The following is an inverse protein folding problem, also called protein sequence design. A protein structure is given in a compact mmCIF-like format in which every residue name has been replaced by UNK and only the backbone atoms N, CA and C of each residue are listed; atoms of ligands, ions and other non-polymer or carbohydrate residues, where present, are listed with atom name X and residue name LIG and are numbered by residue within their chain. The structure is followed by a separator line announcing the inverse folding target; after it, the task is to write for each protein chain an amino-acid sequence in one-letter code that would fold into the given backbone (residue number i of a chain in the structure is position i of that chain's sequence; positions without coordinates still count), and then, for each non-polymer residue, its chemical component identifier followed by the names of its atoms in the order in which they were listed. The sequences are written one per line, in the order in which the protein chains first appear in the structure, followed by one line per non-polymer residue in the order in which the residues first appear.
data_IF_873481977756
#
_entry.id   IF_873481977756
#
_cell.length_a   1.000
_cell.length_b   1.000
_cell.length_c   1.000
_cell.angle_alpha   90.00
_cell.angle_beta   90.00
_cell.angle_gamma   90.00
#
_symmetry.space_group_name_H-M   'P 1'
#
loop_
_entity.id
_entity.type
_entity.pdbx_description
1 polymer ?
#
# COMPACT_ATOMS: atom_id res chain seq x y z
N UNK A 1 1.64 -52.92 8.50
CA UNK A 1 1.76 -51.96 9.38
C UNK A 1 1.30 -50.27 8.80
N UNK A 2 0.59 -50.05 9.37
CA UNK A 2 0.07 -48.51 9.27
C UNK A 2 0.72 -47.72 8.18
N UNK A 3 -0.51 -46.71 7.26
CA UNK A 3 -0.29 -46.27 7.00
C UNK A 3 -0.73 -44.53 7.39
N UNK A 4 0.18 -43.61 7.23
CA UNK A 4 -0.21 -42.57 8.38
C UNK A 4 -1.29 -41.74 7.66
N UNK A 5 -2.56 -41.61 8.18
CA UNK A 5 -3.13 -40.36 7.29
C UNK A 5 -3.16 -38.95 7.66
N UNK A 6 -2.30 -38.27 6.53
CA UNK A 6 -2.03 -36.94 6.78
C UNK A 6 -3.36 -35.85 6.45
N UNK A 7 -3.99 -35.58 7.43
CA UNK A 7 -5.26 -34.97 7.59
C UNK A 7 -5.75 -33.90 8.60
N UNK A 8 -5.06 -32.90 9.31
CA UNK A 8 -5.73 -32.65 10.43
C UNK A 8 -5.53 -31.02 10.26
N UNK A 9 -5.11 -30.43 9.65
CA UNK A 9 -4.78 -28.88 9.50
C UNK A 9 -6.20 -28.17 9.00
N UNK A 10 -6.78 -28.79 8.26
CA UNK A 10 -8.00 -27.83 7.10
C UNK A 10 -9.03 -28.00 8.26
N UNK A 11 -9.18 -28.81 9.27
CA UNK A 11 -10.53 -28.70 10.06
C UNK A 11 -10.52 -27.52 11.47
N UNK A 12 -9.12 -27.50 11.88
CA UNK A 12 -9.10 -26.31 13.26
C UNK A 12 -9.58 -24.82 12.39
N UNK A 13 -9.49 -24.46 11.37
CA UNK A 13 -9.77 -23.07 10.57
C UNK A 13 -11.39 -22.83 10.63
N UNK A 14 -11.71 -24.10 10.24
CA UNK A 14 -13.90 -24.35 10.48
C UNK A 14 -14.14 -24.44 11.26
N UNK A 15 -13.55 -24.73 12.53
CA UNK A 15 -14.12 -25.12 13.99
C UNK A 15 -13.86 -23.57 14.67
N UNK A 16 -12.97 -22.95 14.43
CA UNK A 16 -12.88 -21.22 14.86
C UNK A 16 -13.87 -20.71 14.50
N UNK A 17 -14.15 -20.81 12.91
CA UNK A 17 -15.09 -19.93 12.10
C UNK A 17 -16.89 -20.71 12.67
N UNK A 18 -17.05 -21.76 13.23
CA UNK A 18 -18.07 -21.94 13.53
C UNK A 18 -18.51 -21.52 15.41
N UNK A 19 -17.31 -21.07 16.05
CA UNK A 19 -18.09 -20.57 17.77
C UNK A 19 -18.02 -19.50 18.09
N UNK A 20 -17.88 -18.39 16.61
CA UNK A 20 -18.29 -16.85 17.34
C UNK A 20 -19.36 -16.35 16.49
N UNK A 21 -20.72 -16.91 16.60
CA UNK A 21 -21.91 -16.61 16.85
C UNK A 21 -22.77 -16.28 17.98
N UNK A 22 -21.87 -15.10 18.64
CA UNK A 22 -22.51 -14.36 19.93
C UNK A 22 -23.02 -13.12 19.10
N UNK A 23 -24.06 -12.41 19.36
CA UNK A 23 -24.62 -11.09 18.93
C UNK A 23 -23.54 -10.11 19.80
N UNK A 24 -22.29 -10.10 19.25
CA UNK A 24 -21.33 -8.76 19.54
C UNK A 24 -21.51 -7.43 19.19
N UNK A 25 -21.82 -6.70 19.53
CA UNK A 25 -21.87 -4.93 19.11
C UNK A 25 -20.51 -4.84 17.73
N UNK A 26 -21.58 -4.32 17.26
CA UNK A 26 -20.50 -3.91 15.86
C UNK A 26 -19.55 -3.36 15.32
N UNK A 27 -18.98 -3.07 16.78
CA UNK A 27 -18.23 -1.80 17.19
C UNK A 27 -16.60 -2.55 17.67
N UNK A 28 -16.35 -3.46 17.71
CA UNK A 28 -15.23 -4.10 18.45
C UNK A 28 -14.34 -4.07 17.19
N UNK A 29 -13.17 -3.29 17.58
CA UNK A 29 -11.92 -3.20 16.65
C UNK A 29 -11.19 -4.75 16.93
N UNK A 30 -11.49 -5.68 16.07
CA UNK A 30 -10.74 -6.74 15.85
C UNK A 30 -8.79 -6.85 15.24
N UNK A 31 -8.21 -7.24 16.12
CA UNK A 31 -6.54 -6.76 16.08
C UNK A 31 -6.33 -7.59 15.28
N UNK A 32 -6.10 -7.97 14.10
CA UNK A 32 -5.85 -9.04 13.31
C UNK A 32 -4.01 -9.27 12.59
N UNK A 33 -3.12 -8.62 13.65
CA UNK A 33 -2.05 -8.68 13.76
C UNK A 33 -1.25 -8.17 12.56
N UNK A 34 -1.65 -7.51 11.38
CA UNK A 34 -1.57 -7.89 9.91
C UNK A 34 -0.35 -6.09 10.20
N UNK A 35 -0.91 -5.05 11.24
CA UNK A 35 -0.60 -3.79 10.74
C UNK A 35 -1.03 -2.91 9.83
N UNK A 36 -1.80 -3.39 9.39
CA UNK A 36 -2.26 -2.70 8.57
C UNK A 36 -2.91 -1.41 8.55
N UNK A 37 -2.08 -0.38 7.91
CA UNK A 37 -3.07 1.09 8.49
C UNK A 37 -3.87 1.93 7.23
N UNK A 38 -4.55 2.49 7.84
CA UNK A 38 -4.95 3.53 6.98
C UNK A 38 -4.43 5.13 6.30
N UNK A 39 -3.47 5.16 7.16
CA UNK A 39 -2.50 6.14 7.40
C UNK A 39 -1.77 6.24 6.14
N UNK A 40 -2.29 8.00 5.78
CA UNK A 40 -2.16 8.31 4.20
C UNK A 40 -1.02 10.02 4.30
N UNK A 41 -0.15 9.60 5.59
CA UNK A 41 0.61 10.85 6.41
C UNK A 41 -0.51 11.72 6.73
N UNK A 42 0.00 12.65 7.89
CA UNK A 42 -0.32 13.69 8.68
C UNK A 42 0.09 14.88 7.95
N UNK A 43 -1.26 15.90 7.99
CA UNK A 43 -0.61 16.98 7.64
C UNK A 43 -0.69 18.11 8.28
N UNK A 44 0.41 19.10 8.45
CA UNK A 44 0.85 20.30 9.39
C UNK A 44 -0.10 21.87 8.21
N UNK A 45 -0.23 23.08 8.60
CA UNK A 45 -1.02 24.09 8.32
C UNK A 45 -1.78 24.11 7.03
N UNK A 46 -2.68 23.16 6.81
CA UNK A 46 -3.62 23.47 5.78
C UNK A 46 -4.54 22.11 5.84
N UNK A 47 -5.07 22.02 4.40
CA UNK A 47 -6.09 20.80 4.77
C UNK A 47 -6.13 20.20 3.17
N UNK A 48 -6.46 18.74 3.11
CA UNK A 48 -6.25 18.08 1.57
C UNK A 48 -8.45 18.82 1.07
N UNK A 49 -8.03 18.88 0.27
CA UNK A 49 -9.67 19.24 -0.70
C UNK A 49 -9.38 18.38 -1.79
N UNK A 50 -11.01 17.07 -1.91
CA UNK A 50 -10.69 16.41 -2.65
C UNK A 50 -11.05 16.46 -4.20
N UNK A 51 -10.23 15.94 -5.01
CA UNK A 51 -10.57 16.29 -6.39
C UNK A 51 -11.68 15.43 -7.15
N UNK A 52 -12.01 15.32 -8.21
CA UNK A 52 -12.48 14.61 -9.06
C UNK A 52 -11.95 13.57 -10.16
N UNK A 53 -10.36 14.38 -10.25
CA UNK A 53 -9.66 13.48 -11.22
C UNK A 53 -8.32 13.64 -10.40
N UNK A 54 -7.10 12.99 -10.63
CA UNK A 54 -5.63 12.96 -10.54
C UNK A 54 -4.90 14.13 -10.90
N UNK A 55 -3.97 15.03 -9.92
CA UNK A 55 -3.54 16.10 -10.26
C UNK A 55 -1.94 15.96 -10.70
N UNK A 56 -1.73 14.81 -10.25
CA UNK A 56 -0.38 13.65 -10.61
C UNK A 56 0.51 14.25 -11.73
N UNK A 57 1.05 14.84 -12.40
CA UNK A 57 1.86 15.52 -13.42
C UNK A 57 2.78 13.79 -13.57
N UNK A 58 2.73 13.16 -13.76
CA UNK A 58 3.94 11.49 -13.69
C UNK A 58 4.55 12.45 -14.91
N UNK A 59 4.35 13.01 -16.26
CA UNK A 59 5.28 13.41 -16.90
C UNK A 59 6.41 13.77 -16.99
N UNK A 60 6.07 14.80 -15.46
CA UNK A 60 7.79 15.99 -14.84
C UNK A 60 8.71 14.58 -14.33
N UNK A 61 7.92 13.68 -14.05
CA UNK A 61 8.97 12.25 -13.46
C UNK A 61 9.55 11.61 -14.60
N UNK A 62 9.20 11.42 -15.89
CA UNK A 62 9.32 10.55 -17.07
C UNK A 62 10.65 11.55 -17.79
N UNK A 63 10.69 12.08 -17.08
CA UNK A 63 12.07 13.12 -17.98
C UNK A 63 13.36 12.94 -17.37
N UNK A 64 14.21 11.68 -18.14
CA UNK A 64 14.94 11.06 -17.96
C UNK A 64 16.44 12.50 -18.31
N UNK A 65 16.25 13.76 -18.31
CA UNK A 65 17.29 14.46 -18.87
C UNK A 65 17.76 15.72 -17.90
N UNK A 66 16.41 15.32 -16.84
CA UNK A 66 16.50 16.27 -15.83
C UNK A 66 16.89 15.47 -14.35
N UNK A 67 18.07 15.89 -13.65
CA UNK A 67 19.05 15.14 -12.56
C UNK A 67 18.00 15.50 -11.44
N UNK A 68 17.90 14.01 -10.38
CA UNK A 68 17.86 13.90 -9.24
C UNK A 68 18.84 14.71 -8.06
N UNK A 69 18.50 15.61 -7.70
CA UNK A 69 19.13 16.16 -6.90
C UNK A 69 19.00 15.88 -5.39
N UNK A 70 18.15 14.79 -5.10
CA UNK A 70 18.00 14.26 -3.78
C UNK A 70 17.27 12.75 -3.99
N UNK A 71 17.35 11.71 -3.19
CA UNK A 71 16.72 10.78 -3.09
C UNK A 71 17.34 9.99 -1.94
N UNK A 72 16.14 9.73 -1.58
CA UNK A 72 16.23 8.77 -0.40
C UNK A 72 15.29 7.61 0.10
N UNK A 73 15.09 6.74 0.99
CA UNK A 73 14.31 5.60 1.18
C UNK A 73 14.54 5.15 2.85
N UNK A 74 13.38 5.51 3.08
CA UNK A 74 13.13 4.98 4.77
C UNK A 74 12.20 4.15 4.56
N UNK A 75 12.79 3.05 5.28
CA UNK A 75 12.03 2.23 6.01
C UNK A 75 11.11 2.60 7.18
N UNK A 76 10.13 2.82 7.53
CA UNK A 76 9.31 2.82 8.74
C UNK A 76 8.77 1.57 9.39
N UNK A 77 8.66 0.67 8.87
CA UNK A 77 7.92 -0.83 9.46
C UNK A 77 8.48 -1.37 8.71
N UNK A 78 8.83 -2.91 9.41
CA UNK A 78 9.22 -4.41 8.52
C UNK A 78 8.85 -5.00 9.74
N UNK A 79 8.14 -6.40 9.44
CA UNK A 79 7.65 -7.44 10.69
C UNK A 79 7.33 -8.78 9.40
N UNK A 80 7.93 -9.68 10.07
CA UNK A 80 7.69 -11.02 8.99
C UNK A 80 7.05 -11.79 9.21
N UNK A 81 5.66 -10.96 10.23
CA UNK A 81 4.81 -11.82 10.67
C UNK A 81 4.93 -13.03 11.55
N UNK A 82 5.64 -13.26 12.21
CA UNK A 82 6.18 -14.47 12.35
C UNK A 82 5.96 -16.10 11.83
N UNK A 83 7.05 -15.03 10.46
CA UNK A 83 7.14 -16.06 9.69
C UNK A 83 5.83 -16.76 8.81
N UNK A 84 4.70 -15.93 8.93
CA UNK A 84 3.71 -16.18 8.21
C UNK A 84 3.51 -15.34 6.81
N UNK A 85 4.98 -14.16 6.88
CA UNK A 85 4.38 -13.25 5.59
C UNK A 85 5.60 -12.22 5.81
N UNK A 86 5.18 -10.78 5.15
CA UNK A 86 5.64 -9.67 5.22
C UNK A 86 5.38 -8.49 5.50
N UNK A 87 5.23 -8.01 6.55
CA UNK A 87 4.64 -6.07 5.95
C UNK A 87 6.07 -5.20 6.29
N UNK A 88 5.90 -4.37 5.41
CA UNK A 88 7.12 -3.14 4.94
C UNK A 88 6.02 -2.22 4.96
N UNK A 89 6.49 -0.57 5.49
CA UNK A 89 5.88 0.87 4.81
C UNK A 89 7.49 1.53 5.07
N UNK A 90 7.07 1.61 3.72
CA UNK A 90 8.56 2.48 2.87
C UNK A 90 8.12 3.62 2.60
N UNK A 91 9.05 4.79 2.35
CA UNK A 91 8.94 6.06 2.13
C UNK A 91 9.90 5.99 0.90
N UNK A 92 9.87 6.29 -0.12
CA UNK A 92 10.28 7.03 -0.92
C UNK A 92 10.59 8.53 -1.53
N UNK A 93 11.58 9.11 -1.85
CA UNK A 93 11.85 10.55 -1.85
C UNK A 93 12.39 10.58 -2.90
N UNK A 94 12.15 12.04 -4.15
CA UNK A 94 12.61 12.28 -4.98
C UNK A 94 12.69 13.70 -5.63
N UNK A 95 13.65 14.50 -5.54
CA UNK A 95 13.68 15.40 -5.36
C UNK A 95 14.34 16.12 -6.75
N UNK A 96 13.66 16.60 -7.41
CA UNK A 96 14.16 17.47 -9.04
C UNK A 96 13.97 19.21 -9.02
N UNK A 97 14.77 19.71 -10.01
CA UNK A 97 14.97 21.36 -10.08
C UNK A 97 13.20 21.46 -10.12
N UNK A 98 12.04 20.57 -10.47
CA UNK A 98 10.65 21.35 -11.26
C UNK A 98 9.83 20.73 -9.71
N UNK A 99 9.87 19.45 -9.23
CA UNK A 99 9.33 18.78 -8.66
C UNK A 99 9.77 18.31 -7.68
N UNK A 100 9.07 17.69 -6.54
CA UNK A 100 9.45 16.62 -5.79
C UNK A 100 8.18 15.68 -5.76
N UNK A 101 8.71 14.33 -5.54
CA UNK A 101 7.57 12.72 -5.76
C UNK A 101 7.98 12.19 -4.63
N UNK A 102 6.88 11.95 -3.93
CA UNK A 102 7.08 10.74 -2.66
C UNK A 102 6.16 9.98 -2.75
N UNK A 103 6.69 8.72 -2.47
CA UNK A 103 5.70 7.54 -2.16
C UNK A 103 5.46 6.66 -1.50
N UNK A 104 4.60 6.87 -0.34
CA UNK A 104 4.87 6.00 0.87
C UNK A 104 3.81 4.65 0.04
N UNK A 105 4.52 3.71 0.73
CA UNK A 105 3.94 2.24 0.42
C UNK A 105 3.90 1.25 1.20
N UNK A 106 2.61 0.98 1.85
CA UNK A 106 2.65 -0.36 2.65
C UNK A 106 2.34 -1.53 2.15
N UNK A 107 2.93 -2.66 1.96
CA UNK A 107 3.56 -3.90 1.38
C UNK A 107 2.85 -4.94 2.61
N UNK A 108 1.78 -5.95 2.33
CA UNK A 108 1.64 -6.44 3.28
C UNK A 108 1.56 -8.00 2.20
N UNK A 109 2.05 -9.01 2.79
CA UNK A 109 1.80 -10.43 2.31
C UNK A 109 1.55 -11.02 3.50
N UNK A 110 0.11 -11.87 3.95
CA UNK A 110 0.12 -12.79 4.53
C UNK A 110 0.17 -14.22 3.65
N UNK A 111 1.04 -15.00 3.97
CA UNK A 111 1.42 -16.50 3.56
C UNK A 111 -0.11 -17.27 2.77
N UNK A 112 0.02 -17.48 1.96
CA UNK A 112 -1.53 -18.77 1.67
C UNK A 112 -2.62 -17.47 1.60
N UNK A 113 -2.93 -16.09 1.87
CA UNK A 113 -3.97 -15.76 2.55
C UNK A 113 -4.09 -14.64 1.67
N UNK A 114 -3.52 -13.64 1.79
CA UNK A 114 -3.71 -12.73 0.81
C UNK A 114 -2.40 -11.73 0.52
N UNK A 115 -2.30 -10.64 -0.60
CA UNK A 115 -1.30 -9.54 -1.00
C UNK A 115 -2.29 -8.44 -0.92
N UNK A 116 -1.60 -7.10 -0.20
CA UNK A 116 -2.31 -5.87 -0.21
C UNK A 116 -1.07 -4.87 -0.57
N UNK A 117 -1.27 -3.83 -1.04
CA UNK A 117 -0.65 -2.45 -1.75
C UNK A 117 -1.40 -1.35 -1.21
N UNK A 118 -0.97 -0.27 -0.27
CA UNK A 118 -1.62 0.70 -0.01
C UNK A 118 -0.70 1.74 -0.85
N UNK A 119 -0.32 2.28 -1.16
CA UNK A 119 0.11 3.87 -1.76
C UNK A 119 -0.42 4.91 -1.75
N UNK A 120 0.27 5.40 -1.00
CA UNK A 120 0.26 7.14 -0.86
C UNK A 120 1.20 7.85 -2.29
N UNK A 121 0.72 8.43 -3.16
CA UNK A 121 2.02 9.31 -3.50
C UNK A 121 1.61 10.94 -3.46
N UNK A 122 2.15 11.58 -3.76
CA UNK A 122 2.50 12.96 -3.23
C UNK A 122 3.61 13.81 -4.61
N UNK A 123 3.07 14.61 -5.37
CA UNK A 123 3.97 15.53 -6.05
C UNK A 123 3.81 16.54 -5.53
N UNK A 124 5.06 17.52 -5.25
CA UNK A 124 5.57 18.66 -5.30
C UNK A 124 5.88 19.69 -6.07
N UNK A 125 5.16 20.51 -6.88
CA UNK A 125 5.48 21.28 -7.76
C UNK A 125 6.22 23.03 -7.50
N UNK A 126 7.30 23.03 -8.12
CA UNK A 126 7.99 23.83 -7.39
C UNK A 126 7.50 24.97 -8.91
N UNK A 127 6.84 26.53 -8.14
CA UNK A 127 6.76 27.19 -9.37
C UNK A 127 7.30 28.29 -8.50
N UNK A 128 7.00 29.50 -9.84
CA UNK A 128 7.07 31.32 -9.20
C UNK A 128 6.84 31.61 -8.10
N UNK A 129 5.90 30.60 -6.85
CA UNK A 129 5.01 31.24 -6.15
C UNK A 129 4.82 30.12 -4.72
N UNK A 130 3.60 30.07 -4.37
CA UNK A 130 3.28 28.85 -3.34
C UNK A 130 3.50 27.17 -4.05
N UNK A 131 4.51 26.23 -3.51
CA UNK A 131 4.04 24.88 -4.01
C UNK A 131 3.06 24.56 -4.00
N UNK A 132 2.49 23.78 -5.56
CA UNK A 132 1.42 23.08 -5.43
C UNK A 132 1.30 21.31 -5.19
N UNK A 133 0.43 20.83 -4.18
CA UNK A 133 1.09 19.47 -3.75
C UNK A 133 -0.59 18.78 -4.10
N UNK A 134 -0.34 17.77 -5.07
CA UNK A 134 -1.37 17.12 -5.28
C UNK A 134 -1.04 15.46 -4.42
N UNK A 135 -2.13 15.15 -3.84
CA UNK A 135 -2.50 14.03 -3.31
C UNK A 135 -2.67 12.69 -4.14
N UNK A 136 -2.62 11.39 -4.67
CA UNK A 136 -3.47 10.13 -4.67
C UNK A 136 -2.92 9.16 -3.82
N UNK A 137 -4.08 8.32 -3.91
CA UNK A 137 -4.55 7.25 -2.50
C UNK A 137 -4.74 6.08 -3.80
N UNK A 138 -4.25 4.87 -3.76
CA UNK A 138 -4.20 3.69 -4.46
C UNK A 138 -4.01 2.58 -3.48
N UNK A 139 -5.38 1.88 -3.35
CA UNK A 139 -5.31 0.67 -2.65
C UNK A 139 -5.24 -0.72 -3.44
N UNK A 140 -4.71 -1.73 -3.12
CA UNK A 140 -4.93 -3.30 -3.86
C UNK A 140 -4.94 -3.49 -3.26
N UNK A 141 -5.73 -5.18 -3.55
CA UNK A 141 -5.76 -6.17 -2.41
C UNK A 141 -6.37 -7.41 -3.50
N UNK A 142 -5.66 -8.37 -2.97
CA UNK A 142 -5.89 -9.57 -3.59
C UNK A 142 -5.64 -10.75 -2.73
N UNK A 143 -7.28 -11.38 -2.58
CA UNK A 143 -7.07 -12.77 -1.59
C UNK A 143 -5.87 -13.84 -2.57
N UNK A 144 -5.72 -14.82 -1.82
CA UNK A 144 -4.49 -16.01 -2.53
C UNK A 144 -5.55 -16.87 -3.53
N UNK A 145 -6.49 -16.92 -3.03
CA UNK A 145 -7.26 -17.94 -3.66
C UNK A 145 -7.60 -17.12 -5.28
N UNK A 146 -7.47 -16.12 -5.23
CA UNK A 146 -8.25 -15.53 -6.86
C UNK A 146 -7.21 -15.26 -7.50
N UNK A 147 -5.46 -15.24 -6.90
CA UNK A 147 -4.66 -14.92 -7.79
C UNK A 147 -4.84 -15.69 -9.14
N UNK A 148 -5.00 -16.48 -9.50
CA UNK A 148 -5.19 -17.18 -11.10
C UNK A 148 -6.39 -16.47 -11.69
N UNK A 149 -6.82 -15.88 -11.08
CA UNK A 149 -8.55 -15.12 -12.04
C UNK A 149 -7.24 -13.93 -12.49
N UNK A 150 -6.68 -13.39 -11.84
CA UNK A 150 -5.35 -12.29 -11.90
C UNK A 150 -3.99 -12.22 -13.00
N UNK A 151 -4.14 -14.14 -12.85
CA UNK A 151 -2.89 -14.15 -13.65
C UNK A 151 -1.85 -14.28 -12.74
N UNK A 152 -1.69 -13.84 -11.46
CA UNK A 152 -0.75 -13.86 -10.26
C UNK A 152 0.18 -15.00 -9.93
N UNK A 153 1.41 -15.30 -9.83
CA UNK A 153 2.14 -16.29 -9.43
C UNK A 153 1.66 -17.17 -8.05
N UNK A 154 1.74 -17.76 -7.98
CA UNK A 154 1.40 -18.64 -6.78
C UNK A 154 1.95 -19.27 -5.58
N UNK A 155 3.61 -18.86 -6.44
CA UNK A 155 4.54 -19.30 -5.54
C UNK A 155 4.57 -18.18 -4.35
N UNK A 156 4.95 -18.41 -3.25
CA UNK A 156 5.07 -17.39 -1.97
C UNK A 156 6.65 -16.06 -2.42
N UNK A 157 7.92 -17.14 -2.95
CA UNK A 157 8.78 -16.30 -3.18
C UNK A 157 8.61 -15.76 -4.33
N UNK A 158 7.84 -15.55 -5.27
CA UNK A 158 7.46 -14.54 -6.37
C UNK A 158 7.31 -12.91 -5.55
N UNK A 159 6.81 -13.07 -4.52
CA UNK A 159 6.39 -11.73 -3.33
C UNK A 159 7.07 -11.84 -2.38
N UNK A 160 8.39 -12.00 -2.71
CA UNK A 160 9.52 -12.09 -1.26
C UNK A 160 10.21 -10.46 -1.69
N UNK A 161 9.98 -9.41 -0.88
CA UNK A 161 10.79 -8.46 -0.69
C UNK A 161 11.99 -8.80 -1.11
N UNK A 162 13.07 -8.73 -2.35
CA UNK A 162 14.58 -9.05 -2.45
C UNK A 162 15.18 -7.56 -1.89
N UNK A 163 16.44 -7.57 -1.32
CA UNK A 163 17.20 -6.78 -1.39
C UNK A 163 17.62 -5.38 -2.74
N UNK A 164 17.13 -6.12 -3.49
CA UNK A 164 17.29 -5.08 -4.56
C UNK A 164 16.23 -4.16 -5.10
N UNK A 165 15.33 -4.09 -4.18
CA UNK A 165 14.23 -3.24 -3.72
C UNK A 165 13.35 -3.33 -4.95
N UNK A 166 12.10 -3.23 -4.61
CA UNK A 166 10.43 -3.17 -4.54
C UNK A 166 10.02 -2.11 -6.10
N UNK A 167 11.33 -2.09 -6.63
CA UNK A 167 11.16 -1.53 -7.98
C UNK A 167 11.45 -1.99 -9.35
N UNK A 168 11.88 -3.07 -9.26
CA UNK A 168 11.61 -4.15 -10.56
C UNK A 168 10.67 -3.59 -11.27
N UNK A 169 10.54 -3.87 -13.13
CA UNK A 169 9.60 -3.46 -13.80
C UNK A 169 8.57 -4.74 -13.69
N UNK A 170 9.28 -6.01 -13.47
CA UNK A 170 8.31 -7.05 -12.96
C UNK A 170 7.65 -7.20 -11.58
N UNK A 171 8.19 -6.52 -10.60
CA UNK A 171 7.48 -6.03 -9.46
C UNK A 171 6.16 -5.23 -9.56
N UNK A 172 6.99 -3.91 -10.45
CA UNK A 172 5.53 -2.83 -10.65
C UNK A 172 4.59 -3.34 -12.03
N UNK A 173 4.79 -4.72 -12.73
CA UNK A 173 3.74 -4.86 -13.61
C UNK A 173 3.25 -6.36 -12.65
N UNK A 174 3.57 -6.92 -11.44
CA UNK A 174 3.03 -7.94 -10.48
C UNK A 174 2.12 -6.68 -9.79
N UNK A 175 2.32 -5.42 -9.14
CA UNK A 175 1.43 -4.68 -8.28
C UNK A 175 0.19 -3.98 -8.90
N UNK A 176 0.40 -3.99 -10.73
CA UNK A 176 -1.03 -3.17 -11.55
C UNK A 176 -1.88 -4.77 -11.49
N UNK A 177 -1.22 -5.41 -11.54
CA UNK A 177 -2.71 -6.91 -11.97
C UNK A 177 -3.23 -6.98 -10.75
N UNK A 178 -2.96 -6.53 -9.31
CA UNK A 178 -4.12 -6.53 -8.24
C UNK A 178 -4.72 -6.16 -8.34
N UNK A 179 -6.27 -6.27 -8.51
CA UNK A 179 -7.39 -5.31 -8.27
C UNK A 179 -7.21 -4.23 -6.69
N UNK A 180 -7.89 -3.21 -7.86
CA UNK A 180 -7.95 -1.75 -7.03
C UNK A 180 -9.17 -2.09 -5.77
N UNK A 181 -8.82 -1.64 -4.55
CA UNK A 181 -9.74 -1.48 -3.26
C UNK A 181 -10.54 0.08 -4.26
N UNK A 182 -11.95 -0.11 -4.51
CA UNK A 182 -12.64 0.81 -4.86
C UNK A 182 -13.16 1.64 -3.96
N UNK A 183 -13.40 1.12 -2.02
CA UNK A 183 -14.13 1.79 -1.17
C UNK A 183 -12.81 1.83 -0.18
N UNK A 184 -12.15 3.43 -0.29
CA UNK A 184 -11.77 4.30 0.85
C UNK A 184 -12.26 4.20 1.79
N UNK A 185 -11.67 4.18 3.31
CA UNK A 185 -12.03 4.77 4.80
C UNK A 185 -12.87 6.18 4.57
N UNK A 186 -13.81 6.40 5.67
CA UNK A 186 -14.00 7.40 5.54
C UNK A 186 -13.25 8.94 6.00
N UNK A 187 -13.52 9.93 4.61
CA UNK A 187 -12.20 10.80 5.52
C UNK A 187 -10.76 10.92 4.48
N UNK A 188 -10.73 9.66 3.76
CA UNK A 188 -9.44 9.24 2.73
C UNK A 188 -10.14 10.08 0.81
N UNK A 189 -9.93 10.80 0.62
CA UNK A 189 -10.27 11.26 -0.54
C UNK A 189 -8.87 10.51 -1.60
N UNK A 190 -9.55 9.70 -3.10
CA UNK A 190 -8.73 8.76 -3.77
C UNK A 190 -7.70 10.23 -4.10
N UNK A 191 -8.06 11.66 -4.70
CA UNK A 191 -7.49 12.29 -5.28
C UNK A 191 -7.45 13.27 -4.47
N UNK A 192 -6.60 14.28 -4.33
CA UNK A 192 -6.43 15.95 -3.56
C UNK A 192 -5.46 16.88 -3.58
N UNK A 193 -5.86 17.83 -3.27
CA UNK A 193 -5.03 19.24 -3.37
C UNK A 193 -4.97 19.79 -2.13
N UNK A 194 -3.88 19.96 -1.79
CA UNK A 194 -3.61 20.68 -0.67
C UNK A 194 -3.65 22.08 -0.77
N UNK A 195 -4.47 22.35 0.68
CA UNK A 195 -4.61 24.25 0.46
C UNK A 195 -4.39 24.25 1.95
N UNK A 196 -3.54 25.21 1.94
CA UNK A 196 -2.58 25.87 3.29
C UNK A 196 -3.94 27.18 3.71
N UNK A 197 -3.60 26.74 5.22
CA UNK A 197 -4.46 27.61 6.31
C UNK A 197 -4.08 29.01 5.54
N UNK A 198 -5.35 30.11 5.86
CA UNK A 198 -5.44 31.61 5.33
C UNK A 198 -4.39 32.53 6.01
N UNK A 199 -3.45 31.95 6.93
CA UNK A 199 -2.78 32.65 8.01
C UNK A 199 -1.25 32.11 8.35
N UNK A 200 -0.65 31.43 7.19
CA UNK A 200 0.88 30.47 7.68
C UNK A 200 1.83 31.51 6.12
#
# INVERSE_FOLDING_TARGET
GCQIVGTTKKKVLQQQQQQTSHDEPHDIFHYDWSFSTPFVGKVEGGTWVELSESGLRLELLMDTSVPILYFDDVTLLEDDLHDNGQVQYSIKLRVMPACAFLVARLWLRVDDVLVRCRETRLLVEFGNGTPIIHRDVTWRECAWESFGQYGLPSDVRSWQLLDTGTDTPEWQSLLRRIPVVNELPTGIAKHAVFEPNPTS
#
